data_IF_363120830799
#
_entry.id   IF_363120830799
#
_cell.length_a   1.000
_cell.length_b   1.000
_cell.length_c   1.000
_cell.angle_alpha   90.00
_cell.angle_beta   90.00
_cell.angle_gamma   90.00
#
_symmetry.space_group_name_H-M   'P 1'
#
loop_
_entity.id
_entity.type
_entity.pdbx_description
1 polymer ?
#
# COMPACT_ATOMS: atom_id res chain seq x y z
N UNK A 1 -22.28 0.61 -7.63
CA UNK A 1 -21.00 0.14 -6.81
C UNK A 1 -20.09 0.85 -7.42
N UNK A 2 -19.94 1.51 -8.89
CA UNK A 2 -18.87 2.48 -9.25
C UNK A 2 -17.33 1.96 -10.07
N UNK A 3 -17.51 0.31 -9.81
CA UNK A 3 -16.65 -0.40 -10.61
C UNK A 3 -15.37 -0.58 -9.21
N UNK A 4 -14.05 -1.09 -9.68
CA UNK A 4 -13.13 -0.94 -9.11
C UNK A 4 -12.19 0.60 -8.83
N UNK A 5 -12.54 1.44 -8.76
CA UNK A 5 -12.81 2.55 -8.84
C UNK A 5 -12.92 2.51 -6.99
N UNK A 6 -14.24 2.30 -6.91
CA UNK A 6 -14.91 2.60 -5.16
C UNK A 6 -14.66 1.41 -4.40
N UNK A 7 -13.59 0.32 -4.33
CA UNK A 7 -13.10 -0.41 -4.04
C UNK A 7 -12.33 0.12 -3.03
N UNK A 8 -12.44 -0.41 -1.63
CA UNK A 8 -11.77 -0.34 -0.43
C UNK A 8 -10.46 -0.47 -0.04
N UNK A 9 -9.69 0.47 0.37
CA UNK A 9 -7.96 0.55 0.06
C UNK A 9 -7.22 -0.51 -0.02
N UNK A 10 -7.71 -1.80 0.60
CA UNK A 10 -7.01 -3.04 0.39
C UNK A 10 -7.38 -3.95 -0.78
N UNK A 11 -8.33 -3.72 -1.38
CA UNK A 11 -8.55 -4.01 -2.76
C UNK A 11 -7.95 -3.48 -3.45
N UNK A 12 -7.26 -2.02 -3.38
CA UNK A 12 -6.83 -1.49 -4.55
C UNK A 12 -5.62 -1.88 -4.44
N UNK A 13 -5.10 -1.74 -2.81
CA UNK A 13 -3.41 -2.81 -3.13
C UNK A 13 -3.29 -3.97 -3.87
N UNK A 14 -3.85 -4.89 -3.50
CA UNK A 14 -3.88 -6.46 -4.13
C UNK A 14 -4.18 -6.07 -5.38
N UNK A 15 -5.06 -5.21 -6.00
CA UNK A 15 -5.09 -4.79 -7.98
C UNK A 15 -3.94 -4.61 -7.88
N UNK A 16 -3.21 -3.52 -7.13
CA UNK A 16 -2.18 -3.26 -7.68
C UNK A 16 -0.81 -3.87 -7.64
N UNK A 17 -0.64 -4.73 -6.74
CA UNK A 17 0.33 -5.72 -6.69
C UNK A 17 -0.11 -6.38 -7.92
N UNK A 18 -1.38 -6.83 -8.41
CA UNK A 18 -1.62 -7.89 -9.60
C UNK A 18 -1.14 -7.19 -10.86
N UNK A 19 -1.00 -5.57 -10.80
CA UNK A 19 -1.15 -4.54 -11.79
C UNK A 19 -1.92 -4.28 -12.57
N UNK A 20 -3.14 -4.28 -12.03
CA UNK A 20 -4.34 -4.20 -12.49
C UNK A 20 -5.14 -2.81 -12.17
N UNK A 21 -3.92 -2.14 -11.12
CA UNK A 21 -4.58 -0.88 -10.85
C UNK A 21 -3.09 -0.02 -10.80
N UNK A 22 -3.15 1.34 -10.51
CA UNK A 22 -2.00 1.89 -10.61
C UNK A 22 -1.50 2.19 -8.90
N UNK A 23 -0.49 2.38 -8.28
CA UNK A 23 -0.14 2.38 -6.99
C UNK A 23 -0.37 4.01 -7.04
N UNK A 24 -0.18 4.76 -8.43
CA UNK A 24 -0.98 6.80 -7.45
C UNK A 24 -2.09 6.46 -7.49
N UNK A 25 -3.08 5.17 -7.03
CA UNK A 25 -4.26 5.41 -6.86
C UNK A 25 -4.46 4.93 -5.11
N UNK A 26 -3.66 4.36 -4.60
CA UNK A 26 -3.35 3.83 -3.25
C UNK A 26 -2.73 4.63 -2.30
N UNK A 27 -2.99 5.32 -1.06
CA UNK A 27 -3.03 6.00 0.01
C UNK A 27 -1.34 5.20 0.04
N UNK A 28 -0.30 6.71 0.25
CA UNK A 28 0.91 5.79 0.95
C UNK A 28 0.98 5.41 2.36
N UNK A 29 1.83 3.87 1.80
CA UNK A 29 2.19 2.96 3.04
C UNK A 29 3.55 3.12 3.43
N UNK A 30 3.96 4.33 4.18
CA UNK A 30 5.30 4.39 3.75
C UNK A 30 6.51 3.73 5.09
N UNK A 31 7.21 3.12 4.70
CA UNK A 31 8.23 2.00 5.61
C UNK A 31 9.06 2.64 6.58
N UNK A 32 9.06 3.74 6.32
CA UNK A 32 9.57 4.89 7.09
C UNK A 32 9.10 4.74 8.46
N UNK A 33 7.65 4.45 8.95
CA UNK A 33 7.41 4.66 9.88
C UNK A 33 8.08 3.58 10.73
N UNK A 34 8.65 2.73 10.23
CA UNK A 34 9.74 1.50 11.29
C UNK A 34 10.73 1.92 12.04
N UNK A 35 11.42 3.19 11.33
CA UNK A 35 12.55 4.28 11.80
C UNK A 35 11.81 4.93 12.63
N UNK A 36 10.58 5.27 13.25
CA UNK A 36 10.27 6.03 14.15
C UNK A 36 11.13 5.75 15.39
N UNK A 37 11.13 6.44 16.78
CA UNK A 37 11.22 6.24 17.79
C UNK A 37 10.60 5.39 18.38
N UNK A 38 10.61 4.45 19.16
CA UNK A 38 9.77 3.90 19.66
C UNK A 38 9.32 4.54 21.28
N UNK A 39 8.99 5.63 21.42
CA UNK A 39 8.37 6.96 22.56
C UNK A 39 7.57 7.57 21.42
N UNK A 40 7.55 7.72 20.14
CA UNK A 40 6.56 7.76 19.20
C UNK A 40 5.00 7.38 18.84
N UNK A 41 4.36 7.99 19.52
CA UNK A 41 2.47 7.80 19.53
C UNK A 41 2.29 6.79 18.11
N UNK A 42 2.35 7.07 17.49
CA UNK A 42 1.98 5.68 16.20
C UNK A 42 3.52 5.45 15.46
N UNK A 43 4.03 4.92 16.34
CA UNK A 43 4.94 4.11 15.86
C UNK A 43 4.42 2.53 15.86
N UNK A 44 4.93 1.73 14.86
CA UNK A 44 4.23 0.72 14.21
C UNK A 44 4.56 -0.35 15.21
N UNK A 45 5.01 -0.40 16.20
CA UNK A 45 5.33 -1.45 17.86
C UNK A 45 4.44 -1.30 18.82
N UNK A 46 3.40 -0.06 18.22
CA UNK A 46 2.08 0.31 19.45
C UNK A 46 0.77 0.04 18.91
N UNK A 47 0.94 -0.19 17.28
CA UNK A 47 -0.39 -1.08 16.78
C UNK A 47 -0.91 -2.20 16.81
N UNK A 48 -2.11 -2.93 17.10
CA UNK A 48 -2.86 -3.92 16.76
C UNK A 48 -2.23 -4.86 16.28
N UNK A 49 -1.98 -6.17 16.71
CA UNK A 49 -1.12 -7.04 16.18
C UNK A 49 -0.95 -7.49 14.96
N UNK A 50 -2.30 -7.41 14.45
CA UNK A 50 -3.12 -8.18 13.42
C UNK A 50 -3.06 -6.71 12.37
N UNK A 51 -3.01 -5.35 12.59
CA UNK A 51 -2.90 -4.33 11.89
C UNK A 51 -1.35 -3.95 11.42
N UNK A 52 -0.40 -4.47 12.86
CA UNK A 52 0.78 -4.09 12.05
C UNK A 52 1.59 -5.08 11.25
N UNK A 53 0.73 -6.12 11.23
CA UNK A 53 1.61 -7.79 10.88
C UNK A 53 0.81 -7.59 9.58
N UNK A 54 -0.12 -7.25 9.18
CA UNK A 54 -0.70 -7.01 7.48
C UNK A 54 -0.22 -5.87 6.92
N UNK A 55 0.13 -4.54 7.51
CA UNK A 55 0.83 -3.43 7.27
C UNK A 55 2.33 -3.68 7.02
N UNK A 56 3.00 -4.46 7.57
CA UNK A 56 4.87 -4.83 7.23
C UNK A 56 4.61 -5.20 6.13
N UNK A 57 4.38 -6.38 5.08
CA UNK A 57 4.37 -6.49 4.26
C UNK A 57 3.76 -5.81 2.80
N UNK A 58 2.79 -5.14 3.66
CA UNK A 58 2.24 -3.97 2.41
C UNK A 58 2.87 -2.96 2.58
N UNK A 59 3.66 -2.09 3.26
CA UNK A 59 4.47 -0.90 3.37
C UNK A 59 6.02 -1.65 1.99
N UNK A 60 6.35 -2.61 2.42
CA UNK A 60 7.53 -3.46 1.77
C UNK A 60 7.03 -3.45 0.40
N UNK A 61 6.06 -4.09 -0.02
CA UNK A 61 5.29 -4.15 -1.43
C UNK A 61 5.48 -3.01 -1.94
N UNK A 62 4.73 -1.42 -1.37
CA UNK A 62 4.26 -0.64 -1.89
C UNK A 62 5.38 0.28 -1.87
N UNK A 63 6.45 -0.17 -1.07
CA UNK A 63 7.50 1.44 -1.10
C UNK A 63 8.78 0.69 -2.42
N UNK A 64 8.29 -0.76 -2.93
CA UNK A 64 9.27 -0.88 -4.02
C UNK A 64 8.61 -0.68 -5.04
N UNK A 65 7.35 -0.15 -4.76
CA UNK A 65 6.01 -0.15 -6.04
C UNK A 65 6.28 -1.80 -6.74
N UNK A 66 6.18 -2.96 -6.36
CA UNK A 66 5.80 -4.53 -6.77
C UNK A 66 4.61 -4.25 -7.80
N UNK A 67 4.62 -5.26 -8.57
CA UNK A 67 3.84 -5.50 -9.42
C UNK A 67 3.39 -6.70 -9.79
N UNK A 68 2.78 -7.47 -10.77
CA UNK A 68 2.99 -8.62 -11.52
C UNK A 68 3.91 -8.11 -12.80
N UNK A 69 5.13 -8.87 -12.94
CA UNK A 69 6.25 -8.52 -14.37
C UNK A 69 5.20 -8.91 -15.73
N UNK A 70 4.21 -9.64 -15.51
CA UNK A 70 3.44 -9.78 -16.46
C UNK A 70 2.37 -9.34 -16.58
N UNK A 71 2.18 -7.97 -16.34
CA UNK A 71 1.24 -7.45 -16.12
C UNK A 71 0.49 -6.48 -17.57
N UNK A 72 1.74 -6.33 -18.48
CA UNK A 72 1.30 -6.37 -19.65
C UNK A 72 1.32 -6.73 -20.69
N UNK A 73 1.81 -7.85 -20.66
CA UNK A 73 1.74 -8.92 -21.45
C UNK A 73 0.71 -9.98 -21.16
N UNK A 74 0.39 -10.68 -19.90
CA UNK A 74 -1.01 -11.33 -19.89
C UNK A 74 -2.30 -11.22 -20.18
N UNK A 75 -3.03 -11.73 -21.43
CA UNK A 75 -4.13 -11.14 -21.66
C UNK A 75 -4.90 -11.24 -20.81
N UNK A 76 -5.41 -11.97 -19.54
CA UNK A 76 -5.78 -11.97 -18.49
C UNK A 76 -6.00 -10.60 -17.51
N UNK A 77 -5.12 -10.63 -17.75
CA UNK A 77 -4.63 -8.99 -16.48
C UNK A 77 -5.03 -7.57 -17.74
N UNK A 78 -5.08 -7.66 -18.82
CA UNK A 78 -5.17 -6.57 -19.67
C UNK A 78 -6.49 -6.86 -20.20
N UNK A 79 -7.48 -7.87 -20.02
CA UNK A 79 -9.01 -7.94 -20.03
C UNK A 79 -9.37 -7.17 -18.73
N UNK A 80 -9.01 -7.68 -17.31
CA UNK A 80 -9.52 -7.15 -16.28
C UNK A 80 -9.31 -5.68 -16.15
N UNK A 81 -8.30 -4.89 -16.59
CA UNK A 81 -7.94 -3.19 -16.92
C UNK A 81 -8.98 -2.85 -17.53
N UNK A 82 -9.94 -3.70 -18.74
CA UNK A 82 -10.99 -3.49 -19.20
C UNK A 82 -12.23 -3.26 -18.17
N UNK A 83 -12.56 -4.87 -17.94
CA UNK A 83 -13.62 -5.23 -17.34
C UNK A 83 -13.91 -4.45 -16.13
N UNK A 84 -13.40 -4.34 -15.31
CA UNK A 84 -13.24 -3.62 -13.79
C UNK A 84 -13.67 -1.93 -13.59
N UNK A 85 -13.48 -1.33 -14.35
CA UNK A 85 -13.25 0.01 -14.34
C UNK A 85 -14.80 0.32 -15.21
N UNK A 86 -14.96 1.39 -14.95
CA UNK A 86 -16.34 2.09 -15.69
C UNK A 86 -15.83 3.32 -16.40
N UNK A 87 -14.53 3.53 -16.44
CA UNK A 87 -13.71 4.86 -17.30
C UNK A 87 -12.68 3.50 -18.19
N UNK A 88 -12.13 4.44 -19.16
CA UNK A 88 -10.99 3.83 -20.07
C UNK A 88 -9.94 4.08 -19.13
N UNK A 89 -9.38 2.32 -18.69
CA UNK A 89 -7.99 2.75 -17.81
C UNK A 89 -6.39 3.66 -18.09
N UNK A 90 -6.72 4.13 -19.70
CA UNK A 90 -5.65 5.24 -19.64
C UNK A 90 -6.08 6.52 -19.35
N UNK A 91 -7.29 6.73 -18.73
CA UNK A 91 -8.12 8.24 -19.01
C UNK A 91 -8.43 8.12 -17.38
N UNK A 92 -7.90 7.28 -16.31
CA UNK A 92 -8.07 7.59 -14.74
C UNK A 92 -7.32 8.23 -14.05
N UNK A 93 -7.61 8.84 -13.30
CA UNK A 93 -6.97 9.93 -13.11
C UNK A 93 -6.46 9.47 -11.34
N UNK A 94 -5.92 8.60 -11.40
CA UNK A 94 -5.55 7.43 -10.08
C UNK A 94 -4.87 8.20 -8.98
N UNK A 95 -4.12 9.12 -8.57
CA UNK A 95 -4.11 9.84 -7.67
C UNK A 95 -5.02 10.92 -7.27
N UNK A 96 -6.44 11.12 -8.06
CA UNK A 96 -7.87 12.13 -7.32
C UNK A 96 -8.45 10.57 -6.29
N UNK A 97 -8.04 9.07 -7.17
CA UNK A 97 -9.07 8.09 -6.53
C UNK A 97 -8.39 7.50 -5.19
N UNK A 98 -7.57 8.04 -4.77
CA UNK A 98 -6.78 7.48 -3.58
C UNK A 98 -8.70 7.23 -2.74
N UNK A 99 -9.09 8.29 -2.10
CA UNK A 99 -10.03 8.43 -0.96
C UNK A 99 -11.78 8.01 -1.70
N UNK A 100 -11.60 7.90 -2.52
CA UNK A 100 -12.52 7.11 -3.25
C UNK A 100 -12.84 5.80 -2.92
N UNK A 101 -14.47 5.42 -2.04
CA UNK A 101 -14.87 4.06 -1.55
C UNK A 101 -16.20 4.51 -1.63
N UNK A 102 -17.01 3.02 -2.07
CA UNK A 102 -17.77 2.85 -2.04
C UNK A 102 -19.09 3.06 -0.62
N UNK A 103 -20.07 3.92 -0.79
CA UNK A 103 -20.63 4.21 0.52
C UNK A 103 -21.31 3.12 0.87
N UNK A 104 -21.17 2.24 0.45
CA UNK A 104 -21.95 0.79 0.94
C UNK A 104 -20.69 -0.16 1.53
N UNK A 105 -19.61 0.08 1.26
CA UNK A 105 -18.61 -0.37 2.04
C UNK A 105 -17.80 0.05 2.97
N UNK A 106 -18.24 1.19 3.05
CA UNK A 106 -17.76 2.53 4.26
C UNK A 106 -17.80 2.20 5.78
N UNK A 107 -18.16 1.31 5.97
CA UNK A 107 -17.65 0.68 7.69
C UNK A 107 -17.69 2.26 8.46
N UNK A 108 -16.18 2.25 8.26
CA UNK A 108 -15.39 3.70 9.23
C UNK A 108 -15.00 4.66 8.42
N UNK A 109 -15.23 5.53 8.00
CA UNK A 109 -14.79 7.07 7.17
C UNK A 109 -13.84 7.67 7.80
N UNK A 110 -12.99 7.49 6.71
CA UNK A 110 -11.88 8.38 7.08
C UNK A 110 -12.13 9.73 7.38
N UNK A 111 -11.06 10.33 8.89
CA UNK A 111 -11.52 11.48 9.23
C UNK A 111 -10.91 12.80 8.52
N UNK A 112 -11.10 13.81 8.44
CA UNK A 112 -10.79 15.14 7.72
C UNK A 112 -9.26 14.92 8.15
N UNK A 113 -8.84 15.20 9.21
CA UNK A 113 -7.11 14.80 9.70
C UNK A 113 -6.83 13.82 9.12
N UNK A 114 -6.90 12.38 9.14
CA UNK A 114 -6.61 11.66 8.63
C UNK A 114 -6.25 11.23 6.99
N UNK A 115 -7.42 12.20 6.16
CA UNK A 115 -7.24 12.50 4.91
C UNK A 115 -6.35 13.75 4.80
N UNK A 116 -6.49 14.36 5.21
CA UNK A 116 -4.86 15.57 4.93
C UNK A 116 -3.25 14.57 5.32
N UNK A 117 -3.48 13.86 6.61
CA UNK A 117 -1.94 13.05 6.77
C UNK A 117 -1.81 12.57 5.32
N UNK A 118 -3.27 11.78 4.89
CA UNK A 118 -2.59 10.94 3.57
C UNK A 118 -2.88 11.70 2.40
N UNK A 119 -2.93 13.02 2.45
CA UNK A 119 -2.51 14.04 1.78
C UNK A 119 -0.98 14.00 1.49
N UNK A 120 -1.09 14.84 2.63
CA UNK A 120 0.51 15.23 2.70
C UNK A 120 1.91 13.83 2.12
N UNK A 121 1.18 13.05 2.75
CA UNK A 121 2.27 11.67 2.80
C UNK A 121 1.80 11.35 0.81
N UNK A 122 0.85 11.51 0.41
CA UNK A 122 1.16 11.77 -1.28
C UNK A 122 1.96 12.72 -1.78
N UNK A 123 2.51 13.78 -1.56
CA UNK A 123 3.05 15.20 -1.48
C UNK A 123 4.54 14.40 -1.53
N UNK A 124 4.54 14.23 -0.34
CA UNK A 124 6.10 13.33 -0.04
C UNK A 124 6.16 12.07 -1.03
N UNK A 125 5.29 10.88 -1.16
CA UNK A 125 5.64 9.90 -2.54
C UNK A 125 5.62 10.43 -3.79
N UNK A 126 5.08 11.84 -4.20
CA UNK A 126 5.18 12.21 -4.94
C UNK A 126 6.87 13.14 -5.47
N UNK A 127 7.44 13.55 -4.25
CA UNK A 127 8.34 14.15 -5.05
C UNK A 127 9.58 13.26 -3.96
N UNK A 128 9.23 12.60 -3.64
CA UNK A 128 10.96 11.34 -2.78
C UNK A 128 11.63 11.21 -4.10
N UNK A 129 10.52 10.70 -5.04
CA UNK A 129 11.40 10.44 -6.89
C UNK A 129 11.89 11.74 -7.67
N UNK A 130 11.67 12.66 -7.35
CA UNK A 130 12.07 13.67 -8.13
C UNK A 130 13.07 14.65 -7.26
N UNK A 131 13.45 14.94 -5.92
CA UNK A 131 14.09 15.56 -4.91
C UNK A 131 15.02 14.74 -4.75
N UNK A 132 15.16 13.20 -4.39
CA UNK A 132 16.17 12.26 -4.47
C UNK A 132 17.02 12.60 -3.09
N UNK A 133 16.43 13.61 -2.35
CA UNK A 133 17.58 14.12 -1.18
C UNK A 133 17.79 13.08 -0.30
N UNK A 134 19.14 13.04 -0.47
CA UNK A 134 20.20 11.75 0.39
C UNK A 134 19.62 11.00 1.38
N UNK A 135 19.00 12.38 2.87
CA UNK A 135 18.49 12.21 4.08
C UNK A 135 16.86 11.22 3.75
N UNK A 136 16.03 11.45 2.69
CA UNK A 136 14.69 10.99 2.74
C UNK A 136 14.99 9.42 1.84
N UNK A 137 15.45 9.60 0.61
CA UNK A 137 16.22 8.17 0.19
C UNK A 137 17.27 6.96 1.18
N UNK A 138 17.75 7.45 1.91
CA UNK A 138 18.44 6.72 2.90
C UNK A 138 17.52 6.06 4.54
N UNK A 139 15.97 7.04 4.18
CA UNK A 139 15.28 6.29 5.34
C UNK A 139 14.47 5.70 4.73
N UNK A 140 13.81 5.84 3.57
CA UNK A 140 13.50 4.98 2.77
C UNK A 140 14.14 3.61 2.94
N UNK A 141 15.07 3.74 2.42
CA UNK A 141 15.96 2.53 2.27
C UNK A 141 15.76 1.75 3.27
N UNK A 142 16.51 2.44 4.79
CA UNK A 142 16.42 1.63 5.93
C UNK A 142 15.13 0.94 6.61
N UNK A 143 13.90 1.79 5.97
CA UNK A 143 12.39 1.31 6.65
C UNK A 143 12.17 -0.21 5.69
N UNK A 144 12.55 0.06 4.49
CA UNK A 144 12.33 -1.35 3.72
C UNK A 144 13.42 -2.75 4.32
N UNK A 145 14.43 -2.04 4.65
CA UNK A 145 15.05 -2.55 5.41
C UNK A 145 14.57 -3.61 6.63
N UNK A 146 14.07 -2.83 7.38
CA UNK A 146 13.60 -2.86 8.64
C UNK A 146 12.45 -3.89 8.56
N UNK A 147 11.40 -3.61 7.61
CA UNK A 147 10.35 -3.75 7.27
C UNK A 147 10.63 -5.72 6.61
N UNK A 148 11.93 -5.49 5.57
CA UNK A 148 12.31 -7.16 4.90
C UNK A 148 12.92 -7.92 6.39
N UNK A 149 13.98 -7.80 6.87
CA UNK A 149 14.24 -8.44 8.54
C UNK A 149 13.22 -8.76 9.53
N UNK A 150 11.65 -8.19 9.59
CA UNK A 150 10.72 -8.08 10.60
C UNK A 150 9.82 -9.64 9.49
N UNK A 151 9.91 -9.74 8.18
CA UNK A 151 8.47 -10.17 7.57
C UNK A 151 9.75 -11.50 7.58
N UNK A 152 11.43 -11.85 7.28
CA UNK A 152 11.78 -12.94 7.58
C UNK A 152 11.87 -13.50 8.90
N UNK A 153 11.72 -12.41 9.93
CA UNK A 153 11.72 -12.89 11.12
C UNK A 153 10.19 -13.17 11.59
N UNK A 154 8.59 -12.80 11.45
CA UNK A 154 8.11 -13.48 11.48
C UNK A 154 7.84 -14.87 10.52
N UNK A 155 7.98 -15.11 9.70
CA UNK A 155 8.44 -16.43 9.28
C UNK A 155 9.20 -17.29 9.76
N UNK A 156 10.31 -17.13 10.01
CA UNK A 156 11.09 -17.94 11.28
C UNK A 156 10.44 -18.39 12.54
N UNK A 157 10.12 -17.28 13.22
CA UNK A 157 9.33 -17.64 14.46
C UNK A 157 7.96 -18.32 14.08
N UNK A 158 7.03 -18.42 13.43
CA UNK A 158 5.88 -18.87 13.03
C UNK A 158 5.78 -19.90 12.29
N UNK A 159 7.27 -20.67 11.77
CA UNK A 159 6.88 -21.81 11.29
C UNK A 159 6.60 -21.64 10.00
N UNK A 160 6.39 -20.34 8.74
CA UNK A 160 5.94 -19.99 7.91
C UNK A 160 4.39 -20.22 7.72
N UNK A 161 3.77 -20.15 9.13
CA UNK A 161 2.62 -19.61 9.13
C UNK A 161 1.66 -18.22 9.71
N UNK A 162 2.63 -17.53 10.09
CA UNK A 162 2.32 -16.48 10.44
C UNK A 162 0.78 -15.67 11.46
N UNK A 163 0.84 -14.87 11.60
CA UNK A 163 -0.48 -14.71 12.35
C UNK A 163 -1.66 -14.98 11.74
N UNK A 164 -1.66 -14.63 10.52
CA UNK A 164 -3.21 -15.26 9.63
C UNK A 164 -2.59 -15.03 8.41
N UNK A 165 -3.70 -15.42 7.70
CA UNK A 165 -4.09 -15.74 6.05
C UNK A 165 -3.35 -14.53 5.31
N UNK A 166 -4.35 -13.44 5.41
CA UNK A 166 -3.63 -11.87 4.91
C UNK A 166 -1.92 -11.99 4.73
N UNK A 167 -1.56 -11.81 6.00
CA UNK A 167 0.15 -11.70 6.31
C UNK A 167 0.76 -12.54 5.64
N UNK A 168 0.22 -13.85 5.61
CA UNK A 168 0.87 -14.70 4.87
C UNK A 168 1.01 -14.56 3.68
N UNK A 169 -0.18 -14.68 3.17
CA UNK A 169 -0.17 -14.58 1.52
C UNK A 169 0.37 -13.09 1.03
N UNK A 170 1.32 -12.11 1.77
CA UNK A 170 2.18 -10.96 1.41
C UNK A 170 3.80 -11.08 1.92
N UNK A 171 3.95 -12.32 3.14
CA UNK A 171 5.25 -13.01 3.73
C UNK A 171 5.92 -13.49 2.51
#
# INVERSE_FOLDING_TARGET
HGGALQCPSWAKFWLSVLGVHEWAGVNSIPAEMWCLPLWFPFHPGKLWCHCRMVYLPMCWLYCQRFQCERKDTDPVLISLRRELYTAPYDRIRWWAERHTVSPLDNYSPVTHLQRFLHNVLCVYETLLPLWRLPPMSWLRDQGIRMAGEYLCAEDEQTNFIDIGPVNKSLN
#
